data_IF_473886303186
#
_entry.id   IF_473886303186
#
_cell.length_a   1.000
_cell.length_b   1.000
_cell.length_c   1.000
_cell.angle_alpha   90.00
_cell.angle_beta   90.00
_cell.angle_gamma   90.00
#
_symmetry.space_group_name_H-M   'P 1'
#
loop_
_entity.id
_entity.type
_entity.pdbx_description
1 polymer ?
#
# COMPACT_ATOMS: atom_id res chain seq x y z
N UNK A 1 -14.69 -4.48 47.42
CA UNK A 1 -14.19 -3.52 46.62
C UNK A 1 -13.90 -3.10 45.25
N UNK A 2 -15.21 -2.94 44.28
CA UNK A 2 -14.82 -2.93 43.06
C UNK A 2 -13.94 -2.30 42.15
N UNK A 3 -13.29 -2.92 41.14
CA UNK A 3 -12.68 -1.83 40.31
C UNK A 3 -13.03 -1.21 38.98
N UNK A 4 -13.31 0.01 40.01
CA UNK A 4 -13.49 1.15 38.64
C UNK A 4 -13.24 1.21 37.42
N UNK A 5 -13.16 0.74 36.06
CA UNK A 5 -12.88 0.59 34.75
C UNK A 5 -13.57 1.97 34.41
N UNK A 6 -12.20 3.08 34.50
CA UNK A 6 -12.15 4.30 33.80
C UNK A 6 -11.97 3.60 32.46
N UNK A 7 -13.31 4.08 31.74
CA UNK A 7 -13.26 4.47 29.75
C UNK A 7 -12.78 5.64 29.57
N UNK A 8 -11.75 5.21 28.83
CA UNK A 8 -10.75 6.22 28.20
C UNK A 8 -12.17 6.56 27.01
N UNK A 9 -11.57 7.72 26.34
CA UNK A 9 -12.57 8.57 25.54
C UNK A 9 -12.68 7.85 24.28
N UNK A 10 -13.40 7.22 23.86
CA UNK A 10 -13.51 7.11 22.39
C UNK A 10 -12.39 6.83 21.55
N UNK A 11 -12.21 6.08 20.62
CA UNK A 11 -10.82 6.76 19.68
C UNK A 11 -11.49 7.39 18.72
N UNK A 12 -11.30 8.68 18.50
CA UNK A 12 -11.67 9.71 17.97
C UNK A 12 -11.83 8.74 16.19
N UNK A 13 -12.63 8.83 15.60
CA UNK A 13 -13.06 8.50 14.24
C UNK A 13 -12.71 9.06 13.16
N UNK A 14 -11.28 8.53 12.85
CA UNK A 14 -10.34 9.35 11.82
C UNK A 14 -11.54 9.96 10.77
N UNK A 15 -11.33 11.43 10.70
CA UNK A 15 -12.01 12.24 10.00
C UNK A 15 -12.12 11.60 8.51
N UNK A 16 -13.07 10.78 7.98
CA UNK A 16 -13.31 10.32 6.40
C UNK A 16 -13.08 12.09 5.49
N UNK A 17 -11.97 12.16 4.53
CA UNK A 17 -11.21 12.42 3.95
C UNK A 17 -12.69 13.44 3.02
N UNK A 18 -13.52 14.64 3.51
CA UNK A 18 -14.39 15.35 2.58
C UNK A 18 -13.75 15.89 1.11
N UNK A 19 -13.81 14.68 0.18
CA UNK A 19 -13.64 14.76 -0.96
C UNK A 19 -14.71 15.74 -1.98
N UNK A 20 -14.25 16.42 -2.91
CA UNK A 20 -15.03 17.54 -3.36
C UNK A 20 -16.55 16.64 -3.98
N UNK A 21 -17.69 16.36 -3.98
CA UNK A 21 -18.45 15.35 -4.56
C UNK A 21 -18.16 15.23 -6.38
N UNK A 22 -17.51 15.45 -7.15
CA UNK A 22 -17.28 15.65 -8.27
C UNK A 22 -15.77 14.52 -8.17
N UNK A 23 -14.58 14.76 -7.35
CA UNK A 23 -13.55 13.89 -6.84
C UNK A 23 -13.91 12.43 -6.53
N UNK A 24 -14.88 12.36 -5.83
CA UNK A 24 -15.91 11.27 -5.25
C UNK A 24 -16.18 10.38 -6.17
N UNK A 25 -17.15 10.91 -6.82
CA UNK A 25 -17.91 10.15 -8.42
C UNK A 25 -16.54 10.06 -9.49
N UNK A 26 -15.60 10.73 -9.41
CA UNK A 26 -14.31 10.22 -10.54
C UNK A 26 -14.00 8.81 -10.00
N UNK A 27 -13.23 8.83 -8.50
CA UNK A 27 -12.82 8.12 -7.74
C UNK A 27 -13.84 6.70 -7.97
N UNK A 28 -15.03 6.97 -7.67
CA UNK A 28 -15.62 5.50 -7.31
C UNK A 28 -16.02 5.02 -8.90
N UNK A 29 -16.27 5.87 -10.21
CA UNK A 29 -16.28 5.48 -11.53
C UNK A 29 -15.16 4.63 -11.69
N UNK A 30 -13.65 5.00 -11.36
CA UNK A 30 -12.32 4.47 -11.61
C UNK A 30 -12.92 3.14 -10.98
N UNK A 31 -13.02 2.96 -9.38
CA UNK A 31 -12.88 2.14 -8.81
C UNK A 31 -13.78 0.80 -9.34
N UNK A 32 -15.10 0.91 -10.13
CA UNK A 32 -15.83 0.61 -10.71
C UNK A 32 -15.27 -0.21 -11.99
N UNK A 33 -14.68 0.63 -13.11
CA UNK A 33 -14.09 0.63 -14.15
C UNK A 33 -13.25 -1.11 -13.74
N UNK A 34 -11.99 -0.76 -12.38
CA UNK A 34 -11.03 -1.47 -12.26
C UNK A 34 -11.46 -2.86 -11.53
N UNK A 35 -13.08 -2.57 -11.07
CA UNK A 35 -13.21 -3.93 -10.33
C UNK A 35 -13.83 -4.65 -11.72
N UNK A 36 -14.38 -4.17 -13.32
CA UNK A 36 -14.99 -5.20 -13.89
C UNK A 36 -14.12 -5.61 -15.40
N UNK A 37 -12.83 -4.89 -14.97
CA UNK A 37 -11.06 -5.02 -16.08
C UNK A 37 -10.99 -6.69 -15.33
N UNK A 38 -10.67 -6.34 -14.03
CA UNK A 38 -10.30 -7.22 -12.98
C UNK A 38 -11.56 -8.62 -13.38
N UNK A 39 -12.51 -8.58 -13.41
CA UNK A 39 -13.47 -9.84 -14.10
C UNK A 39 -13.04 -10.59 -15.14
N UNK A 40 -12.82 -9.70 -16.24
CA UNK A 40 -12.57 -10.04 -17.64
C UNK A 40 -10.80 -10.52 -17.56
N UNK A 41 -9.97 -9.96 -16.70
CA UNK A 41 -8.98 -10.61 -16.79
C UNK A 41 -8.47 -11.95 -16.50
N UNK A 42 -7.51 -12.44 -17.94
CA UNK A 42 -7.66 -13.96 -17.89
C UNK A 42 -6.37 -14.54 -17.56
N UNK A 43 -4.99 -13.72 -17.49
CA UNK A 43 -3.80 -14.01 -16.80
C UNK A 43 -3.72 -13.11 -15.45
N UNK A 44 -3.03 -14.28 -14.40
CA UNK A 44 -2.04 -13.61 -13.64
C UNK A 44 -1.31 -12.36 -13.97
N UNK A 45 -0.65 -11.77 -14.73
CA UNK A 45 -0.14 -11.14 -15.31
C UNK A 45 -0.72 -9.69 -15.99
N UNK A 46 -1.90 -10.19 -16.10
CA UNK A 46 -3.25 -8.91 -16.80
C UNK A 46 -4.04 -8.47 -15.26
N UNK A 47 -3.91 -9.33 -13.83
CA UNK A 47 -4.43 -8.99 -12.59
C UNK A 47 -3.49 -8.23 -12.21
N UNK A 48 -2.07 -8.23 -11.98
CA UNK A 48 -1.34 -7.81 -11.49
C UNK A 48 -0.35 -6.48 -11.85
N UNK A 49 -0.92 -6.32 -13.32
CA UNK A 49 -1.16 -4.61 -14.37
C UNK A 49 -1.78 -3.91 -13.68
N UNK A 50 -2.80 -4.50 -13.84
CA UNK A 50 -4.69 -3.89 -13.61
C UNK A 50 -4.75 -3.38 -12.32
N UNK A 51 -3.80 -4.05 -10.86
CA UNK A 51 -3.98 -3.84 -9.66
C UNK A 51 -3.04 -2.62 -9.80
N UNK A 52 -1.78 -2.22 -10.15
CA UNK A 52 -0.80 -1.62 -9.75
C UNK A 52 -1.16 -0.32 -10.23
N UNK A 53 -1.62 -0.44 -11.86
CA UNK A 53 -2.00 0.90 -12.15
C UNK A 53 -3.62 1.68 -11.70
N UNK A 54 -4.62 0.52 -11.04
CA UNK A 54 -5.69 1.47 -10.76
C UNK A 54 -5.44 1.77 -9.25
N UNK A 55 -4.41 0.88 -8.35
CA UNK A 55 -3.98 1.25 -7.17
C UNK A 55 -3.47 3.02 -7.85
N UNK A 56 -2.54 3.11 -8.60
CA UNK A 56 -1.91 4.49 -8.34
C UNK A 56 -2.51 5.69 -8.67
N UNK A 57 -3.68 5.37 -9.66
CA UNK A 57 -4.57 6.11 -10.35
C UNK A 57 -5.79 6.76 -9.33
N UNK A 58 -6.61 5.80 -8.40
CA UNK A 58 -6.97 6.02 -7.63
C UNK A 58 -6.62 6.95 -6.42
N UNK A 59 -4.97 6.62 -6.11
CA UNK A 59 -4.48 7.28 -4.93
C UNK A 59 -3.84 8.20 -4.98
N UNK A 60 -3.51 8.60 -6.69
CA UNK A 60 -3.12 9.67 -7.34
C UNK A 60 -1.35 9.81 -6.02
N UNK A 61 -0.76 8.54 -6.84
CA UNK A 61 0.59 8.79 -5.83
C UNK A 61 1.99 8.35 -6.89
N UNK A 62 3.01 8.78 -6.81
CA UNK A 62 3.83 8.51 -7.55
C UNK A 62 4.44 6.65 -7.93
N UNK A 63 3.96 6.28 -7.05
CA UNK A 63 4.11 4.96 -7.40
C UNK A 63 3.15 3.73 -7.04
N UNK A 64 2.94 2.72 -7.55
CA UNK A 64 2.36 1.70 -6.48
C UNK A 64 2.62 0.45 -7.03
N UNK A 65 2.57 -0.78 -5.95
CA UNK A 65 3.77 -1.89 -6.41
C UNK A 65 2.79 -3.00 -5.53
N UNK A 66 2.69 -4.11 -6.19
CA UNK A 66 1.79 -5.22 -5.72
C UNK A 66 2.88 -6.19 -5.32
N UNK A 67 3.04 -7.05 -4.23
CA UNK A 67 3.53 -7.50 -3.40
C UNK A 67 2.98 -8.75 -3.26
N UNK A 68 3.31 -10.00 -3.14
CA UNK A 68 2.73 -11.20 -3.04
C UNK A 68 3.59 -11.98 -1.86
N UNK A 69 2.93 -12.46 -0.94
CA UNK A 69 3.53 -13.33 -0.11
C UNK A 69 4.07 -14.92 -1.11
N UNK A 70 5.82 -15.07 -0.87
CA UNK A 70 6.02 -16.32 -1.67
C UNK A 70 7.31 -16.61 -0.42
N UNK A 71 6.59 -18.26 0.00
CA UNK A 71 7.59 -18.90 1.15
C UNK A 71 8.69 -18.35 1.84
N UNK A 72 8.01 -17.33 2.87
CA UNK A 72 8.65 -16.52 3.86
C UNK A 72 9.49 -15.13 3.12
N UNK A 73 8.98 -14.75 1.46
CA UNK A 73 9.60 -14.03 0.93
C UNK A 73 8.38 -12.87 0.27
N UNK A 74 8.75 -11.94 0.39
CA UNK A 74 7.63 -10.82 -0.20
C UNK A 74 8.32 -10.92 -1.80
N UNK A 75 7.41 -11.00 -2.40
CA UNK A 75 7.93 -11.11 -4.10
C UNK A 75 7.21 -9.59 -4.31
N UNK A 76 7.89 -8.69 -5.10
CA UNK A 76 7.95 -7.77 -5.46
C UNK A 76 7.30 -7.91 -7.16
N UNK A 77 5.86 -8.68 -6.74
CA UNK A 77 5.61 -8.86 -8.47
C UNK A 77 4.87 -8.15 -9.37
N UNK A 78 4.59 -6.85 -9.14
CA UNK A 78 4.43 -5.72 -10.30
C UNK A 78 4.57 -4.69 -9.88
N UNK A 79 4.87 -3.22 -10.54
CA UNK A 79 5.11 -2.07 -10.38
C UNK A 79 4.49 -1.13 -11.12
N UNK A 80 3.99 0.21 -11.13
CA UNK A 80 3.77 0.81 -11.97
C UNK A 80 4.20 2.49 -10.84
N UNK A 81 5.24 2.90 -11.22
CA UNK A 81 5.45 4.30 -10.76
C UNK A 81 6.50 4.81 -11.72
N UNK A 82 6.81 6.11 -11.27
CA UNK A 82 7.53 7.05 -11.92
C UNK A 82 8.87 6.90 -12.01
N UNK A 83 9.72 5.74 -11.79
CA UNK A 83 10.50 4.94 -11.93
C UNK A 83 10.97 3.65 -11.79
N UNK A 84 11.89 2.92 -11.64
CA UNK A 84 12.37 1.63 -11.47
C UNK A 84 12.26 1.50 -9.62
N UNK A 85 11.62 0.43 -9.02
CA UNK A 85 12.08 0.06 -8.00
C UNK A 85 12.67 -1.16 -7.92
N UNK A 86 11.34 -2.09 -6.95
CA UNK A 86 12.04 -3.68 -6.78
C UNK A 86 11.36 -4.67 -7.73
N UNK A 87 10.54 -4.40 -9.06
CA UNK A 87 9.78 -5.93 -9.53
C UNK A 87 10.71 -6.83 -9.72
N UNK A 88 10.01 -7.98 -9.74
CA UNK A 88 10.93 -9.38 -10.01
C UNK A 88 12.22 -9.68 -8.44
N UNK A 89 12.29 -8.93 -7.89
CA UNK A 89 13.16 -9.21 -6.87
C UNK A 89 12.16 -9.59 -5.81
N UNK A 90 12.80 -9.87 -4.32
CA UNK A 90 12.17 -10.99 -3.29
C UNK A 90 13.39 -10.94 -2.11
N UNK A 91 12.35 -10.72 -1.22
CA UNK A 91 12.74 -10.10 0.11
C UNK A 91 12.60 -10.82 1.40
N UNK A 92 13.31 -11.55 2.52
CA UNK A 92 12.75 -12.04 3.86
C UNK A 92 11.84 -11.03 4.35
N UNK A 93 10.65 -11.87 4.69
CA UNK A 93 9.61 -11.20 4.89
C UNK A 93 9.51 -10.20 6.85
N UNK A 94 10.76 -10.60 7.24
CA UNK A 94 11.16 -10.22 8.42
C UNK A 94 12.15 -8.74 8.15
N UNK A 95 12.71 -8.89 7.06
CA UNK A 95 14.05 -7.55 6.49
C UNK A 95 13.13 -6.75 5.47
N UNK A 96 11.64 -6.52 5.45
CA UNK A 96 10.84 -5.19 4.30
C UNK A 96 9.63 -4.76 4.87
N UNK A 97 9.24 -3.62 4.59
CA UNK A 97 8.01 -3.31 5.60
C UNK A 97 6.73 -3.83 5.09
N UNK A 98 6.79 -4.48 3.59
CA UNK A 98 5.83 -4.66 3.21
C UNK A 98 5.69 -6.43 3.81
N UNK A 99 7.04 -6.77 4.37
CA UNK A 99 6.44 -8.41 5.57
C UNK A 99 6.48 -7.66 6.78
N UNK A 100 6.83 -6.59 7.06
CA UNK A 100 6.06 -6.26 8.51
C UNK A 100 4.72 -6.10 8.23
N UNK A 101 4.03 -5.48 7.37
CA UNK A 101 2.31 -5.27 7.20
C UNK A 101 1.76 -7.09 6.85
N UNK A 102 2.28 -7.87 6.44
CA UNK A 102 1.86 -9.25 5.92
C UNK A 102 2.08 -9.38 7.30
N UNK A 103 3.03 -9.90 8.14
CA UNK A 103 2.93 -10.67 9.28
C UNK A 103 1.92 -9.90 10.51
N UNK A 104 2.08 -8.72 10.72
CA UNK A 104 1.19 -7.82 11.78
C UNK A 104 -0.27 -7.76 10.95
N UNK A 105 -0.83 -8.08 10.05
CA UNK A 105 -2.10 -7.63 9.04
C UNK A 105 -2.78 -6.67 9.33
N UNK A 106 -1.39 -5.29 9.26
CA UNK A 106 -1.82 -4.41 9.39
C UNK A 106 -1.31 -2.90 8.76
N UNK A 107 -2.10 -2.02 8.15
CA UNK A 107 -2.04 -1.39 7.38
C UNK A 107 -0.88 -0.51 7.86
N UNK A 108 0.37 -0.17 7.33
CA UNK A 108 1.17 0.91 8.05
C UNK A 108 1.63 2.11 6.38
N UNK A 109 1.18 3.24 7.56
CA UNK A 109 1.29 4.56 6.91
C UNK A 109 3.47 5.13 7.64
N UNK A 110 3.76 5.33 6.56
CA UNK A 110 5.43 6.20 7.21
C UNK A 110 5.74 7.11 6.62
N UNK A 111 5.60 8.39 7.17
CA UNK A 111 5.31 9.58 6.63
C UNK A 111 7.39 10.60 6.47
N UNK A 112 7.66 9.28 6.90
CA UNK A 112 9.44 9.52 6.53
C UNK A 112 9.75 8.15 6.84
N UNK A 113 10.27 7.64 5.81
CA UNK A 113 11.25 6.34 5.94
C UNK A 113 12.76 6.37 6.48
N UNK A 114 13.06 7.43 6.61
CA UNK A 114 14.28 7.49 6.92
C UNK A 114 14.37 8.10 8.53
N UNK A 115 13.36 8.73 9.17
CA UNK A 115 12.91 8.57 10.40
C UNK A 115 12.42 7.14 11.17
N UNK A 116 12.05 6.22 10.42
CA UNK A 116 11.75 4.87 10.36
C UNK A 116 12.67 3.41 10.63
N UNK A 117 12.97 3.13 11.99
CA UNK A 117 13.76 2.25 12.44
C UNK A 117 13.81 0.49 11.37
N UNK A 118 12.32 0.58 10.82
CA UNK A 118 12.46 -0.65 10.25
C UNK A 118 12.45 -0.20 9.07
N UNK A 119 13.26 0.27 8.28
CA UNK A 119 13.60 0.57 7.29
C UNK A 119 14.51 0.33 6.89
N UNK A 120 15.11 -0.45 5.97
CA UNK A 120 16.59 -0.70 5.65
C UNK A 120 16.94 0.82 4.37
N UNK A 121 17.63 1.96 4.97
CA UNK A 121 17.73 3.21 4.63
C UNK A 121 18.80 2.71 2.97
N UNK A 122 19.71 1.75 3.53
CA UNK A 122 20.76 1.86 2.12
C UNK A 122 19.40 1.17 0.65
N UNK A 123 18.72 0.39 1.08
CA UNK A 123 17.63 0.35 -0.47
C UNK A 123 17.63 1.35 -0.68
N UNK A 124 16.40 2.72 0.02
CA UNK A 124 16.16 3.35 -0.18
C UNK A 124 16.86 5.19 -1.00
N UNK A 125 18.13 4.85 -0.35
CA UNK A 125 18.61 5.79 -0.70
C UNK A 125 19.15 6.21 -2.31
N UNK A 126 19.13 5.20 -3.48
CA UNK A 126 19.20 5.07 -4.94
C UNK A 126 17.69 5.47 -5.36
N UNK A 127 16.71 5.65 -4.88
CA UNK A 127 15.37 5.70 -5.37
C UNK A 127 14.84 6.85 -5.42
N UNK A 128 13.39 7.04 -5.98
CA UNK A 128 12.80 8.46 -5.82
C UNK A 128 11.91 8.43 -4.40
N UNK A 129 11.66 7.53 -3.82
CA UNK A 129 11.35 6.78 -2.89
C UNK A 129 11.69 7.86 -1.11
N UNK A 130 11.08 8.81 -0.95
CA UNK A 130 11.62 9.50 0.15
C UNK A 130 10.31 10.44 0.53
N UNK A 131 10.76 10.87 1.78
CA UNK A 131 9.70 11.88 2.93
C UNK A 131 9.35 12.55 2.22
N UNK A 132 8.19 13.71 2.21
CA UNK A 132 7.38 14.27 1.96
C UNK A 132 7.83 15.15 3.15
#
# INVERSE_FOLDING_TARGET
MEPVFLSGPPPTAARSPRFGDAEYLERMERLLQAVQDLSLARSQADIQQLVSSSARELTSCDGATLVLRDNGKCFYAEENAIGPLWKGLRFPMTSCISGWAMLHRDAVIIPNIYLDSRIPHDLYRPTFVRAW
#
